data_IF_693657610880
#
_entry.id   IF_693657610880
#
_cell.length_a   1.000
_cell.length_b   1.000
_cell.length_c   1.000
_cell.angle_alpha   90.00
_cell.angle_beta   90.00
_cell.angle_gamma   90.00
#
_symmetry.space_group_name_H-M   'P 1'
#
loop_
_entity.id
_entity.type
_entity.pdbx_description
1 polymer ?
#
# COMPACT_ATOMS: atom_id res chain seq x y z
N UNK A 1 -8.06 -16.08 8.93
CA UNK A 1 -6.23 -15.36 8.78
C UNK A 1 -6.33 -15.86 7.12
N UNK A 2 -5.27 -16.81 6.83
CA UNK A 2 -4.89 -17.12 5.34
C UNK A 2 -6.26 -16.55 4.48
N UNK A 3 -7.40 -17.12 4.57
CA UNK A 3 -8.55 -16.37 3.94
C UNK A 3 -8.73 -14.66 3.62
N UNK A 4 -8.57 -14.26 4.43
CA UNK A 4 -8.79 -12.64 4.96
C UNK A 4 -7.41 -12.22 4.05
N UNK A 5 -6.27 -12.65 4.11
CA UNK A 5 -4.81 -12.07 3.74
C UNK A 5 -4.51 -12.53 2.47
N UNK A 6 -4.93 -13.74 1.80
CA UNK A 6 -5.57 -13.79 0.45
C UNK A 6 -6.53 -13.12 -0.79
N UNK A 7 -7.82 -12.85 0.11
CA UNK A 7 -8.30 -11.79 -0.62
C UNK A 7 -8.02 -10.53 -0.23
N UNK A 8 -7.10 -9.78 0.77
CA UNK A 8 -6.21 -8.77 0.72
C UNK A 8 -5.21 -8.69 -0.33
N UNK A 9 -4.68 -9.73 -0.76
CA UNK A 9 -3.68 -9.87 -1.59
C UNK A 9 -4.33 -10.10 -3.20
N UNK A 10 -5.34 -10.61 -3.30
CA UNK A 10 -5.81 -10.23 -4.35
C UNK A 10 -6.61 -9.28 -4.81
N UNK A 11 -7.36 -8.30 -4.13
CA UNK A 11 -7.63 -7.27 -4.12
C UNK A 11 -6.79 -5.92 -4.53
N UNK A 12 -5.87 -5.94 -3.62
CA UNK A 12 -4.65 -4.94 -3.40
C UNK A 12 -3.70 -5.29 -4.41
N UNK A 13 -3.28 -5.98 -5.01
CA UNK A 13 -2.79 -6.25 -5.94
C UNK A 13 -3.03 -6.44 -7.23
N UNK A 14 -4.44 -6.64 -7.55
CA UNK A 14 -5.38 -6.41 -9.06
C UNK A 14 -5.16 -4.94 -8.78
N UNK A 15 -5.77 -4.07 -7.88
CA UNK A 15 -5.74 -2.26 -7.98
C UNK A 15 -4.26 -1.67 -8.28
N UNK A 16 -3.01 -2.41 -7.86
CA UNK A 16 -1.76 -2.36 -7.80
C UNK A 16 -1.75 -2.25 -9.69
N UNK A 17 -1.79 -3.11 -10.04
CA UNK A 17 -1.11 -3.63 -11.48
C UNK A 17 -2.16 -2.96 -12.81
N UNK A 18 -3.27 -2.57 -12.37
CA UNK A 18 -4.01 -1.61 -13.11
C UNK A 18 -3.55 -0.49 -12.72
N UNK A 19 -3.32 0.65 -12.31
CA UNK A 19 -2.81 1.45 -11.50
C UNK A 19 -1.28 1.40 -12.48
N UNK A 20 -0.80 0.49 -12.30
CA UNK A 20 0.33 0.46 -13.02
C UNK A 20 0.73 0.46 -14.09
N UNK A 21 -0.23 -0.30 -14.99
CA UNK A 21 -0.60 -0.67 -16.38
C UNK A 21 -1.12 0.57 -17.08
N UNK A 22 -1.72 1.08 -16.15
CA UNK A 22 -2.25 2.62 -17.15
C UNK A 22 -1.28 3.98 -17.05
N UNK A 23 -0.64 3.80 -16.20
CA UNK A 23 0.25 4.77 -15.66
C UNK A 23 1.61 4.44 -16.21
N UNK A 24 2.18 3.88 -16.59
CA UNK A 24 2.98 3.15 -17.05
C UNK A 24 4.62 3.59 -15.73
N UNK A 25 4.40 3.68 -14.86
CA UNK A 25 5.27 3.77 -13.97
C UNK A 25 6.07 2.71 -13.25
N UNK A 26 7.49 2.31 -13.10
CA UNK A 26 7.84 1.38 -12.81
C UNK A 26 7.60 1.50 -11.16
N UNK A 27 7.26 0.15 -10.94
CA UNK A 27 7.39 -0.27 -9.13
C UNK A 27 8.79 -0.06 -8.53
N UNK A 28 9.98 -0.10 -9.05
CA UNK A 28 10.89 0.90 -9.01
C UNK A 28 11.27 2.29 -8.83
N UNK A 29 10.41 3.13 -9.36
CA UNK A 29 10.24 4.32 -9.11
C UNK A 29 9.56 5.23 -8.29
N UNK A 30 8.35 4.18 -7.66
CA UNK A 30 7.40 4.34 -6.30
C UNK A 30 8.92 4.66 -5.41
N UNK A 31 8.70 5.81 -4.61
CA UNK A 31 9.64 6.69 -3.81
C UNK A 31 8.66 6.22 -2.16
N UNK A 32 7.04 6.47 -2.05
CA UNK A 32 6.83 6.15 -0.81
C UNK A 32 5.14 5.56 -0.94
N UNK A 33 5.18 4.52 -0.22
CA UNK A 33 3.76 3.58 -0.30
C UNK A 33 3.27 4.05 1.39
N UNK A 34 1.92 4.08 1.15
CA UNK A 34 0.84 4.82 2.40
C UNK A 34 0.33 3.26 1.85
N UNK A 35 -0.31 2.85 2.80
CA UNK A 35 -1.54 1.47 3.31
C UNK A 35 -2.37 1.88 4.00
N UNK A 36 -3.31 1.88 3.67
CA UNK A 36 -4.32 1.83 4.57
C UNK A 36 -5.42 0.95 4.81
N UNK A 37 -5.36 0.18 6.17
CA UNK A 37 -5.99 -1.04 6.21
C UNK A 37 -6.73 -1.04 7.83
N UNK A 38 -7.70 -0.59 7.94
CA UNK A 38 -8.65 -0.35 9.76
C UNK A 38 -9.03 -1.81 10.31
N UNK A 39 -9.19 -3.26 9.05
CA UNK A 39 -10.09 -3.68 9.55
C UNK A 39 -9.10 -5.15 9.48
N UNK A 40 -7.48 -5.28 8.95
CA UNK A 40 -6.97 -6.40 9.22
C UNK A 40 -5.17 -5.90 9.02
N UNK A 41 -4.79 -6.37 10.17
CA UNK A 41 -3.44 -5.52 10.78
C UNK A 41 -2.03 -7.01 11.02
N UNK A 42 -1.98 -7.63 9.73
CA UNK A 42 -0.97 -8.85 10.00
C UNK A 42 0.12 -8.86 10.32
N UNK A 43 0.83 -9.66 10.65
CA UNK A 43 2.17 -9.52 10.60
C UNK A 43 2.85 -10.65 9.81
N UNK A 44 3.89 -10.18 8.50
CA UNK A 44 4.05 -9.49 8.35
C UNK A 44 2.83 -8.48 7.60
N UNK A 45 3.03 -6.83 7.41
CA UNK A 45 1.87 -6.09 7.45
C UNK A 45 1.75 -6.38 5.82
N UNK A 46 0.51 -5.53 5.45
CA UNK A 46 0.10 -4.89 4.03
C UNK A 46 0.79 -4.59 3.02
N UNK A 47 1.93 -3.11 4.16
CA UNK A 47 2.70 -2.96 2.97
C UNK A 47 4.11 -3.60 3.09
N UNK A 48 4.14 -4.53 3.87
CA UNK A 48 5.40 -5.16 3.59
C UNK A 48 5.42 -6.26 2.53
N UNK A 49 3.82 -6.65 2.72
CA UNK A 49 3.37 -7.46 1.52
C UNK A 49 3.94 -7.23 0.03
N UNK A 50 3.34 -6.00 0.19
CA UNK A 50 3.51 -4.98 -1.29
C UNK A 50 4.84 -4.66 -1.54
N UNK A 51 5.45 -4.16 -0.65
CA UNK A 51 6.86 -4.21 -0.96
C UNK A 51 7.85 -5.41 -1.72
N UNK A 52 7.67 -5.89 -1.25
CA UNK A 52 8.27 -8.00 -1.69
C UNK A 52 7.28 -8.28 -2.61
N UNK A 53 6.10 -8.31 -2.78
CA UNK A 53 5.63 -8.24 -4.18
C UNK A 53 6.07 -7.81 -5.30
N UNK A 54 6.16 -6.45 -5.50
CA UNK A 54 5.94 -5.68 -6.52
C UNK A 54 7.81 -5.40 -6.65
N UNK A 55 8.91 -6.14 -5.68
CA UNK A 55 10.27 -5.35 -5.64
C UNK A 55 10.31 -3.96 -5.30
N UNK A 56 9.84 -3.19 -4.99
CA UNK A 56 9.98 -1.84 -5.02
C UNK A 56 11.03 -1.87 -4.42
N UNK A 57 11.91 -0.29 -4.64
CA UNK A 57 13.28 -0.19 -4.47
C UNK A 57 13.35 -0.20 -2.68
N UNK A 58 14.78 -0.39 -2.49
CA UNK A 58 15.13 -0.51 -0.98
C UNK A 58 15.02 0.21 -0.05
N UNK A 59 14.86 1.52 -0.58
CA UNK A 59 14.93 2.80 0.41
C UNK A 59 13.44 3.66 0.46
N UNK A 60 12.33 1.99 -0.33
CA UNK A 60 11.07 2.96 -0.04
C UNK A 60 10.28 3.35 1.64
N UNK A 61 9.43 4.32 1.12
CA UNK A 61 9.23 5.19 2.46
C UNK A 61 8.15 4.38 2.57
N UNK A 62 8.06 3.32 3.34
CA UNK A 62 6.39 2.12 3.74
C UNK A 62 5.66 2.80 4.69
N UNK A 63 4.04 3.10 4.73
CA UNK A 63 3.38 3.03 6.10
C UNK A 63 2.00 2.51 6.08
N UNK A 64 2.06 1.70 7.28
CA UNK A 64 1.25 0.78 7.34
C UNK A 64 -0.28 2.14 8.08
N UNK A 65 -1.37 2.48 7.79
CA UNK A 65 -1.99 2.96 8.52
C UNK A 65 -3.22 1.96 9.04
N UNK A 66 -3.96 2.07 10.32
CA UNK A 66 -5.39 1.71 10.83
C UNK A 66 -5.49 2.55 11.81
N UNK A 67 -6.74 2.08 12.07
CA UNK A 67 -7.53 2.37 13.22
C UNK A 67 -8.74 3.88 12.47
N UNK A 68 -8.27 4.23 11.68
CA UNK A 68 -8.75 5.97 11.29
C UNK A 68 -10.53 5.59 10.64
N UNK A 69 -10.67 4.46 10.51
CA UNK A 69 -12.44 3.79 9.53
C UNK A 69 -12.20 4.96 8.48
N UNK A 70 -13.35 5.54 8.25
CA UNK A 70 -13.62 6.07 6.47
C UNK A 70 -12.84 6.68 6.51
N UNK A 71 -12.50 8.03 7.45
CA UNK A 71 -11.49 9.21 7.26
C UNK A 71 -9.88 8.91 6.25
N UNK A 72 -9.62 7.44 6.71
CA UNK A 72 -8.20 6.77 6.44
C UNK A 72 -7.94 7.34 4.78
N UNK A 73 -8.45 7.63 4.29
CA UNK A 73 -8.38 7.69 2.88
C UNK A 73 -7.93 9.62 2.38
N UNK A 74 -8.23 10.21 3.16
CA UNK A 74 -8.04 11.65 3.14
C UNK A 74 -7.02 11.54 3.78
N UNK A 75 -6.34 11.09 4.80
CA UNK A 75 -5.48 11.00 6.06
C UNK A 75 -4.80 10.33 4.92
N UNK A 76 -4.58 9.64 3.85
CA UNK A 76 -3.70 8.54 3.42
C UNK A 76 -2.93 9.68 2.41
N UNK A 77 -3.68 10.34 2.07
CA UNK A 77 -3.40 11.73 0.75
C UNK A 77 -2.68 12.82 1.72
N UNK A 78 -3.33 13.28 2.66
CA UNK A 78 -2.53 14.40 3.28
C UNK A 78 -1.20 13.77 3.81
N UNK A 79 -0.88 12.86 4.27
CA UNK A 79 0.53 12.25 4.52
C UNK A 79 1.17 12.44 3.22
N UNK A 80 0.84 11.76 2.25
CA UNK A 80 1.69 11.73 0.91
C UNK A 80 1.83 13.00 0.20
N UNK A 81 0.76 13.98 0.72
CA UNK A 81 1.65 15.55 0.34
C UNK A 81 2.34 16.13 1.45
N UNK A 82 2.09 16.06 2.29
CA UNK A 82 3.64 16.52 3.96
C UNK A 82 4.77 15.15 3.36
N UNK A 83 4.98 14.04 2.81
CA UNK A 83 6.41 13.76 2.49
C UNK A 83 6.68 14.07 1.38
N UNK A 84 6.12 14.68 0.23
CA UNK A 84 6.16 15.08 -0.97
C UNK A 84 6.75 16.44 -1.18
N UNK A 85 6.86 17.01 0.00
CA UNK A 85 7.43 18.63 0.45
C UNK A 85 8.62 18.77 1.18
#
# INVERSE_FOLDING_TARGET
MAEARKEAEEVMFGAIDELLEKTGVKAKDIGILVVNCSLFNPTPSLSAMIVNHYKLRGNVQSYNLGGMGCSAGLISIDLAKQLLQ
#
